data_IF_425104391218
#
_entry.id   IF_425104391218
#
_cell.length_a   1.000
_cell.length_b   1.000
_cell.length_c   1.000
_cell.angle_alpha   90.00
_cell.angle_beta   90.00
_cell.angle_gamma   90.00
#
_symmetry.space_group_name_H-M   'P 1'
#
loop_
_entity.id
_entity.type
_entity.pdbx_description
1 polymer ?
#
# COMPACT_ATOMS: atom_id res chain seq x y z
N UNK A 1 -15.44 -4.45 9.57
CA UNK A 1 -15.09 -3.03 9.33
C UNK A 1 -13.42 -3.75 9.76
N UNK A 2 -12.53 -2.53 8.39
CA UNK A 2 -11.49 -3.34 8.42
C UNK A 2 -10.58 -2.25 9.36
N UNK A 3 -9.91 -2.33 10.50
CA UNK A 3 -9.14 -0.95 11.48
C UNK A 3 -7.51 -1.23 10.67
N UNK A 4 -7.57 -1.13 9.77
CA UNK A 4 -6.32 -1.25 8.64
C UNK A 4 -5.47 0.48 10.03
N UNK A 5 -4.16 -0.19 10.19
CA UNK A 5 -3.46 1.11 10.52
C UNK A 5 -3.04 1.92 9.83
N UNK A 6 -2.92 1.34 8.41
CA UNK A 6 -1.73 2.17 7.66
C UNK A 6 -2.84 2.14 5.77
N UNK A 7 -2.38 2.87 4.92
CA UNK A 7 -2.84 3.05 3.87
C UNK A 7 -1.62 3.33 2.92
N UNK A 8 -2.13 2.80 1.69
CA UNK A 8 -0.97 2.96 0.74
C UNK A 8 -0.38 4.53 0.42
N UNK A 9 -1.40 5.12 0.71
CA UNK A 9 -0.70 7.15 0.78
C UNK A 9 0.57 7.34 2.39
N UNK A 10 0.62 6.08 2.80
CA UNK A 10 1.74 6.26 3.95
C UNK A 10 2.57 5.83 3.80
N UNK A 11 2.60 4.70 2.45
CA UNK A 11 3.90 3.97 2.11
C UNK A 11 4.63 4.93 1.08
N UNK A 12 3.47 5.58 -0.01
CA UNK A 12 4.25 6.36 -0.95
C UNK A 12 4.67 7.53 -0.78
N UNK A 13 4.39 8.42 0.58
CA UNK A 13 4.46 9.48 0.79
C UNK A 13 4.93 9.65 2.28
N UNK A 14 4.83 8.75 3.24
CA UNK A 14 5.17 8.89 4.47
C UNK A 14 6.45 8.41 4.54
N UNK A 15 6.99 9.49 5.60
CA UNK A 15 8.78 9.61 6.06
C UNK A 15 8.74 8.37 7.26
N UNK A 16 7.74 7.32 7.59
CA UNK A 16 7.82 6.09 8.36
C UNK A 16 8.62 5.08 8.07
N UNK A 17 10.31 5.08 7.89
CA UNK A 17 10.80 3.88 8.71
C UNK A 17 10.00 2.67 8.68
N UNK A 18 9.99 1.88 7.76
CA UNK A 18 9.53 0.11 8.18
C UNK A 18 10.23 0.03 9.17
N UNK A 19 9.29 -0.45 10.17
CA UNK A 19 9.82 -0.88 11.79
C UNK A 19 9.89 -2.34 11.32
N UNK A 20 10.76 -2.71 10.52
CA UNK A 20 11.19 -4.16 10.06
C UNK A 20 12.26 -4.12 10.83
N UNK A 21 11.73 -4.87 11.92
CA UNK A 21 13.53 -5.27 12.79
C UNK A 21 14.04 -6.35 11.89
N UNK A 22 15.04 -5.47 11.34
CA UNK A 22 16.48 -6.20 10.66
C UNK A 22 17.20 -5.53 11.87
N UNK A 23 18.05 -6.36 12.43
CA UNK A 23 19.66 -6.06 13.01
C UNK A 23 20.60 -5.89 12.05
N UNK A 24 20.93 -4.95 12.21
CA UNK A 24 22.62 -4.89 11.38
C UNK A 24 21.91 -3.99 10.35
N UNK A 25 22.63 -2.85 9.54
CA UNK A 25 24.05 -1.94 10.25
C UNK A 25 24.36 -0.99 9.23
N UNK A 26 24.74 0.17 9.87
CA UNK A 26 25.26 1.77 9.52
C UNK A 26 24.56 2.30 8.47
N UNK A 27 24.43 3.20 9.20
CA UNK A 27 23.72 4.79 8.67
C UNK A 27 22.96 4.81 7.01
N UNK A 28 21.84 5.47 7.31
CA UNK A 28 20.89 6.37 6.35
C UNK A 28 19.41 6.14 6.79
N UNK A 29 18.70 7.20 7.16
CA UNK A 29 17.56 7.15 6.85
C UNK A 29 17.06 7.79 5.44
N UNK A 30 17.22 7.06 4.20
CA UNK A 30 17.12 7.56 2.92
C UNK A 30 15.48 7.35 2.96
N UNK A 31 14.45 8.30 2.31
CA UNK A 31 13.29 7.88 2.15
C UNK A 31 13.26 6.88 1.07
N UNK A 32 12.47 5.68 2.24
CA UNK A 32 12.29 3.93 1.69
C UNK A 32 10.97 4.25 0.05
N UNK A 33 11.80 4.59 -0.71
CA UNK A 33 10.37 4.80 -1.99
C UNK A 33 10.41 3.22 -2.68
N UNK A 34 9.21 3.08 -2.90
CA UNK A 34 8.27 1.37 -3.26
C UNK A 34 9.05 1.00 -4.16
N UNK A 35 9.93 -0.09 -4.24
CA UNK A 35 10.22 -0.87 -5.36
C UNK A 35 9.27 -0.89 -6.58
N UNK A 36 9.90 -1.19 -7.47
CA UNK A 36 8.80 -1.54 -8.98
C UNK A 36 8.27 -2.58 -8.68
N UNK A 37 8.27 -3.58 -8.29
CA UNK A 37 7.91 -4.71 -7.41
C UNK A 37 6.81 -4.51 -6.75
N UNK A 38 6.73 -4.12 -5.75
CA UNK A 38 6.17 -3.38 -4.59
C UNK A 38 4.82 -2.24 -5.66
N UNK A 39 5.30 -1.66 -6.33
CA UNK A 39 4.34 -0.88 -7.00
C UNK A 39 3.37 -1.57 -8.10
N UNK A 40 3.95 -2.77 -8.67
CA UNK A 40 3.45 -3.55 -9.48
C UNK A 40 2.30 -4.48 -8.51
N UNK A 41 2.88 -4.65 -7.52
CA UNK A 41 2.35 -5.90 -6.85
C UNK A 41 0.69 -4.91 -6.34
N UNK A 42 0.85 -3.98 -5.70
CA UNK A 42 -0.36 -2.98 -5.02
C UNK A 42 -1.63 -2.39 -6.43
N UNK A 43 -0.74 -2.18 -7.36
CA UNK A 43 -1.41 -1.97 -8.91
C UNK A 43 -2.63 -3.14 -9.04
N UNK A 44 -1.60 -4.61 -9.29
CA UNK A 44 -2.31 -5.85 -8.99
C UNK A 44 -3.88 -5.73 -8.67
N UNK A 45 -3.41 -6.35 -7.45
CA UNK A 45 -4.15 -5.77 -6.44
C UNK A 45 -5.88 -4.49 -6.07
N UNK A 46 -5.00 -3.74 -6.46
CA UNK A 46 -6.34 -2.76 -6.84
C UNK A 46 -6.89 -3.12 -8.19
N UNK A 47 -6.20 -3.55 -9.28
CA UNK A 47 -6.75 -3.64 -9.97
C UNK A 47 -7.87 -4.91 -10.01
N UNK A 48 -7.24 -5.56 -9.16
CA UNK A 48 -8.46 -7.28 -9.28
C UNK A 48 -9.71 -6.34 -8.00
N UNK A 49 -9.30 -5.57 -7.21
CA UNK A 49 -10.54 -4.89 -6.18
C UNK A 49 -11.33 -4.12 -7.54
N UNK A 50 -11.13 -3.59 -8.38
CA UNK A 50 -11.51 -2.95 -9.15
C UNK A 50 -12.84 -3.69 -10.62
N UNK A 51 -12.34 -4.68 -10.82
CA UNK A 51 -13.08 -5.87 -11.67
C UNK A 51 -13.74 -6.60 -10.71
N UNK A 52 -13.54 -6.45 -9.54
CA UNK A 52 -14.78 -7.29 -8.72
C UNK A 52 -16.09 -6.24 -8.07
N UNK A 53 -15.97 -5.08 -8.16
CA UNK A 53 -16.42 -3.82 -8.30
C UNK A 53 -17.39 -3.86 -9.34
N UNK A 54 -16.70 -3.57 -10.37
CA UNK A 54 -17.06 -3.28 -11.65
C UNK A 54 -17.78 -4.36 -12.56
N UNK A 55 -17.72 -5.87 -11.96
CA UNK A 55 -18.81 -7.04 -12.41
C UNK A 55 -20.09 -6.85 -11.48
N UNK A 56 -20.58 -5.96 -10.31
CA UNK A 56 -21.17 -5.97 -10.00
C UNK A 56 -22.09 -4.22 -9.68
N UNK A 57 -21.30 -4.45 -11.01
CA UNK A 57 -22.19 -2.22 -11.27
C UNK A 57 -21.72 -1.43 -10.19
N UNK A 58 -20.81 -1.18 -9.58
CA UNK A 58 -20.26 -0.61 -8.28
C UNK A 58 -18.94 0.24 -9.40
N UNK A 59 -19.46 1.94 -9.26
CA UNK A 59 -18.11 2.28 -9.35
C UNK A 59 -17.39 3.20 -8.45
N UNK A 60 -16.48 3.40 -7.67
CA UNK A 60 -16.06 3.22 -6.15
C UNK A 60 -16.00 4.85 -6.56
N UNK A 61 -15.35 5.91 -7.28
CA UNK A 61 -15.69 7.32 -7.62
C UNK A 61 -14.38 8.31 -6.89
N UNK A 62 -13.95 7.60 -6.00
CA UNK A 62 -13.02 8.37 -4.60
C UNK A 62 -11.72 7.30 -4.71
N UNK A 63 -11.27 6.90 -5.82
CA UNK A 63 -9.86 6.08 -5.75
C UNK A 63 -8.73 6.85 -5.67
N UNK A 64 -8.11 6.89 -4.63
CA UNK A 64 -6.91 7.46 -3.83
C UNK A 64 -5.21 6.61 -3.16
N UNK A 65 -4.79 7.04 -3.17
CA UNK A 65 -4.31 6.49 -1.67
C UNK A 65 -4.18 6.05 -0.80
N UNK A 66 -5.38 7.02 -0.24
CA UNK A 66 -5.59 7.31 1.77
C UNK A 66 -7.19 6.60 1.10
N UNK A 67 -7.26 5.71 0.18
CA UNK A 67 -8.60 4.77 0.73
C UNK A 67 -7.90 3.21 -0.01
N UNK A 68 -6.67 3.11 -0.02
CA UNK A 68 -6.63 1.77 0.13
C UNK A 68 -5.37 1.38 1.33
N UNK A 69 -6.51 0.82 1.74
CA UNK A 69 -6.03 -0.30 2.88
C UNK A 69 -5.06 -0.91 2.86
N UNK A 70 -3.87 -1.11 3.72
CA UNK A 70 -3.11 -1.95 3.74
C UNK A 70 -3.42 -3.10 5.19
N UNK A 71 -2.82 -4.46 4.30
CA UNK A 71 -3.04 -5.15 5.10
C UNK A 71 -2.10 -6.04 5.62
N UNK A 72 -1.99 -6.72 7.03
CA UNK A 72 -0.46 -7.16 8.18
C UNK A 72 -0.07 -7.88 7.40
N UNK A 73 -0.50 -8.60 6.25
CA UNK A 73 0.44 -9.45 4.84
C UNK A 73 0.97 -9.12 3.88
N UNK A 74 0.77 -7.69 3.94
CA UNK A 74 1.61 -7.11 2.55
C UNK A 74 1.92 -7.71 1.25
N UNK A 75 -0.01 -8.66 1.25
CA UNK A 75 -0.12 -9.54 0.12
C UNK A 75 -0.99 -9.05 -0.87
#
# INVERSE_FOLDING_TARGET
EYVGNSTLHHIIYGTDCKTAKKKDDGLGCGRVSLSITEALGYSCDIAAGLVFLHSHLIVHLDLKPANVFITEQNV
#
